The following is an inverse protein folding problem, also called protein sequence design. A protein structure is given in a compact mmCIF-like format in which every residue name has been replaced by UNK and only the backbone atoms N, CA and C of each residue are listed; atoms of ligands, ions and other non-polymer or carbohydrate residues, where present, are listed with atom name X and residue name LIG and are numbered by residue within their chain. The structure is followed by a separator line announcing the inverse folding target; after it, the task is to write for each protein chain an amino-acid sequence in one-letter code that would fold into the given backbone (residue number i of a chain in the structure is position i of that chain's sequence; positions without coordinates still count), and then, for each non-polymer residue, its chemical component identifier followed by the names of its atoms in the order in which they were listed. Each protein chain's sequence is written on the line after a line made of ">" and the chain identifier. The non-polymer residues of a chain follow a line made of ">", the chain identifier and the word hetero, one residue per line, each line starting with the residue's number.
data_IF_102597200175
#
_entry.id   IF_102597200175
#
_cell.length_a   1.000
_cell.length_b   1.000
_cell.length_c   1.000
_cell.angle_alpha   90.00
_cell.angle_beta   90.00
_cell.angle_gamma   90.00
#
_symmetry.space_group_name_H-M   'P 1'
#
loop_
_entity.id
_entity.type
_entity.pdbx_description
1 polymer ?
#
# COMPACT_ATOMS: atom_id res chain seq x y z
N UNK A 1 -1.38 3.77 -3.08
CA UNK A 1 -1.92 3.69 -2.16
C UNK A 1 -2.62 2.38 -2.15
N UNK A 2 -2.50 1.07 -1.42
CA UNK A 2 -2.77 -0.20 -1.78
C UNK A 2 -4.40 -0.18 -1.68
N UNK A 3 -5.23 -1.12 -2.38
CA UNK A 3 -6.66 -1.21 -2.20
C UNK A 3 -7.31 -2.62 -1.66
N UNK A 4 -6.30 -3.43 -2.23
CA UNK A 4 -6.22 -4.97 -2.19
C UNK A 4 -4.81 -5.89 -2.10
N UNK A 5 -5.25 -6.54 -0.81
CA UNK A 5 -4.20 -7.79 -0.56
C UNK A 5 -4.66 -8.73 -1.04
N UNK A 6 -4.34 -9.85 -1.79
CA UNK A 6 -4.38 -11.16 -2.60
C UNK A 6 -3.78 -12.29 -1.64
N UNK A 7 -4.67 -12.98 -1.56
CA UNK A 7 -4.52 -14.71 -0.60
C UNK A 7 -2.96 -15.41 -1.51
N UNK A 8 -2.14 -14.58 -1.96
CA UNK A 8 -0.90 -15.35 -2.86
C UNK A 8 0.53 -15.25 -2.82
N UNK A 9 1.49 -15.87 -2.39
CA UNK A 9 2.60 -15.62 -2.29
C UNK A 9 3.05 -16.53 -3.94
N UNK A 10 3.74 -15.57 -4.75
CA UNK A 10 4.21 -15.99 -5.70
C UNK A 10 4.98 -15.18 -6.53
N UNK A 11 6.27 -15.78 -5.85
CA UNK A 11 8.05 -14.83 -5.80
C UNK A 11 8.66 -14.71 -6.29
N UNK A 12 8.76 -14.06 -7.39
CA UNK A 12 9.76 -13.82 -8.77
C UNK A 12 11.46 -14.25 -8.73
N UNK A 13 11.62 -14.08 -7.23
CA UNK A 13 12.76 -13.92 -6.41
C UNK A 13 12.78 -14.66 -5.42
N UNK A 14 13.89 -15.46 -4.93
CA UNK A 14 13.78 -16.06 -3.45
C UNK A 14 13.79 -14.26 -2.25
N UNK A 15 12.84 -14.64 -0.99
CA UNK A 15 13.28 -13.91 0.09
C UNK A 15 14.77 -13.57 0.79
N UNK A 16 15.32 -12.87 1.37
CA UNK A 16 16.49 -13.00 2.02
C UNK A 16 16.51 -14.20 2.91
N UNK A 17 15.68 -15.24 3.00
CA UNK A 17 16.02 -15.95 4.08
C UNK A 17 15.69 -17.36 2.90
N UNK A 18 15.95 -17.32 1.83
CA UNK A 18 15.54 -18.09 0.53
C UNK A 18 14.52 -18.68 0.49
N UNK A 19 13.51 -18.26 0.55
CA UNK A 19 12.30 -18.93 0.50
C UNK A 19 11.69 -18.46 -1.17
N UNK A 20 11.46 -19.59 -1.42
CA UNK A 20 11.00 -18.86 -2.82
C UNK A 20 9.80 -19.76 -3.22
N UNK A 21 8.29 -19.00 -2.89
CA UNK A 21 6.83 -19.60 -2.97
C UNK A 21 6.30 -19.51 -4.48
N UNK A 22 5.50 -20.22 -5.13
CA UNK A 22 5.13 -20.38 -6.12
C UNK A 22 3.51 -21.02 -6.40
N UNK A 23 3.12 -19.62 -6.12
CA UNK A 23 1.00 -19.64 -5.98
C UNK A 23 0.56 -20.41 -4.86
N UNK A 24 1.92 -20.26 -3.89
CA UNK A 24 1.26 -20.64 -2.16
C UNK A 24 0.40 -20.10 -1.50
N UNK A 25 -0.99 -20.29 -0.62
CA UNK A 25 -1.85 -19.41 -0.25
C UNK A 25 -0.89 -18.67 0.46
N UNK A 26 -1.12 -17.44 1.08
CA UNK A 26 -0.62 -16.65 2.41
C UNK A 26 -1.57 -17.20 3.77
N UNK A 27 -3.00 -17.70 3.75
CA UNK A 27 -3.43 -18.07 4.96
C UNK A 27 -4.27 -19.67 3.78
N UNK A 28 -4.13 -20.73 4.07
CA UNK A 28 -4.94 -21.69 3.36
C UNK A 28 -6.78 -21.62 3.65
N UNK A 29 -7.00 -21.65 4.74
CA UNK A 29 -8.34 -21.13 5.35
C UNK A 29 -9.13 -19.81 4.58
N UNK A 30 -7.66 -18.72 4.49
CA UNK A 30 -8.18 -17.33 4.08
C UNK A 30 -8.79 -17.41 2.61
N UNK A 31 -9.62 -15.79 2.48
CA UNK A 31 -10.78 -15.45 1.34
C UNK A 31 -9.65 -15.42 0.48
N UNK A 32 -10.31 -15.27 -0.54
CA UNK A 32 -9.17 -14.83 -1.89
C UNK A 32 -8.06 -13.42 -1.49
N UNK A 33 -8.65 -12.98 -1.30
CA UNK A 33 -8.73 -11.27 -1.07
C UNK A 33 -9.20 -10.78 0.52
N UNK A 34 -8.27 -9.52 0.67
CA UNK A 34 -8.74 -8.39 2.18
C UNK A 34 -8.65 -7.25 1.25
N UNK A 35 -9.80 -6.50 1.30
CA UNK A 35 -9.42 -5.16 1.11
C UNK A 35 -9.17 -3.97 2.30
N UNK A 36 -8.05 -3.31 1.78
CA UNK A 36 -7.41 -2.08 2.61
C UNK A 36 -8.91 -1.12 3.34
N UNK A 37 -8.45 -1.46 4.56
CA UNK A 37 -9.72 -0.60 5.41
C UNK A 37 -9.18 0.62 5.99
N UNK A 38 -8.35 1.33 5.72
CA UNK A 38 -7.64 2.59 5.41
C UNK A 38 -8.58 3.69 4.57
N UNK A 39 -8.88 4.72 4.71
CA UNK A 39 -9.49 5.77 3.82
C UNK A 39 -8.85 5.75 2.31
N UNK A 40 -8.56 5.08 1.61
CA UNK A 40 -7.41 5.07 0.33
C UNK A 40 -7.90 5.85 -0.61
N UNK A 41 -9.19 6.23 -0.78
CA UNK A 41 -9.40 7.23 -1.69
C UNK A 41 -9.37 8.95 -0.88
N UNK A 42 -9.79 9.23 0.03
CA UNK A 42 -9.19 9.92 0.64
C UNK A 42 -7.85 10.45 1.30
N UNK A 43 -7.02 9.44 1.33
CA UNK A 43 -5.91 10.01 1.33
C UNK A 43 -4.94 10.36 -0.18
N UNK A 44 -5.32 9.84 -1.26
CA UNK A 44 -5.20 9.83 -2.40
C UNK A 44 -5.69 11.37 -3.27
N UNK A 45 -6.80 11.65 -2.61
CA UNK A 45 -7.71 13.00 -3.18
C UNK A 45 -6.43 14.05 -2.41
N UNK A 46 -6.21 13.93 -0.95
CA UNK A 46 -5.78 14.87 -0.36
C UNK A 46 -4.00 14.74 -0.16
N UNK A 47 -3.21 14.12 -0.38
CA UNK A 47 -2.02 14.34 -1.28
C UNK A 47 -1.91 14.49 -2.43
N UNK A 48 -2.93 14.19 -3.43
CA UNK A 48 -3.09 15.14 -4.86
C UNK A 48 -3.41 16.73 -5.00
N UNK A 49 -4.15 17.03 -3.93
CA UNK A 49 -4.21 18.52 -3.40
C UNK A 49 -3.44 19.24 -2.81
N UNK A 50 -2.60 18.48 -2.32
CA UNK A 50 -1.33 18.71 -1.62
C UNK A 50 -0.15 19.01 -2.24
N UNK A 51 -0.15 18.41 -3.94
CA UNK A 51 0.71 18.62 -4.92
C UNK A 51 1.69 17.55 -4.70
N UNK A 52 1.73 16.42 -3.80
CA UNK A 52 2.25 14.92 -3.83
C UNK A 52 2.35 13.87 -4.72
N UNK A 53 2.34 13.57 -5.95
CA UNK A 53 1.92 12.03 -7.02
C UNK A 53 1.47 11.27 -6.12
N UNK A 54 0.15 10.67 -6.24
CA UNK A 54 -0.24 9.75 -5.75
C UNK A 54 -1.33 9.13 -6.25
N UNK A 55 -1.19 7.54 -6.40
CA UNK A 55 -2.38 6.72 -7.02
C UNK A 55 -2.87 5.51 -5.84
N UNK A 56 -4.51 5.13 -6.72
CA UNK A 56 -4.57 3.81 -5.43
C UNK A 56 -4.75 2.95 -6.24
N UNK A 57 -3.75 2.09 -5.81
CA UNK A 57 -3.17 0.90 -6.82
C UNK A 57 -4.34 -0.50 -6.17
N UNK A 58 -4.86 -1.24 -6.98
CA UNK A 58 -5.36 -2.29 -7.18
C UNK A 58 -4.49 -3.60 -7.01
N UNK A 59 -2.92 -3.74 -6.77
CA UNK A 59 -2.35 -4.77 -6.58
C UNK A 59 -1.12 -4.50 -5.80
N UNK A 60 -0.88 -5.19 -4.77
CA UNK A 60 0.47 -4.85 -3.81
C UNK A 60 1.44 -5.98 -4.42
N UNK A 61 1.72 -6.44 -5.47
CA UNK A 61 2.38 -7.80 -5.85
C UNK A 61 2.19 -9.17 -5.57
N UNK A 62 2.67 -9.79 -6.06
CA UNK A 62 2.42 -11.19 -5.04
C UNK A 62 3.67 -11.50 -3.90
N UNK A 63 4.31 -10.63 -4.17
CA UNK A 63 5.79 -11.18 -3.09
C UNK A 63 5.31 -10.62 -1.75
N UNK A 64 6.21 -10.42 -0.62
CA UNK A 64 6.52 -9.82 0.59
C UNK A 64 5.51 -8.55 0.68
N UNK A 65 5.43 -8.08 0.19
CA UNK A 65 4.59 -6.55 0.36
C UNK A 65 3.02 -6.78 0.07
N UNK A 66 2.35 -7.94 -0.37
CA UNK A 66 1.08 -8.05 -0.41
C UNK A 66 1.01 -9.44 0.90
N UNK A 67 1.59 -10.03 0.76
CA UNK A 67 1.80 -11.38 2.22
C UNK A 67 1.98 -10.22 3.01
N UNK A 68 2.29 -9.53 3.46
CA UNK A 68 2.37 -8.54 4.47
C UNK A 68 1.07 -7.78 5.02
N UNK A 69 0.62 -7.13 3.63
CA UNK A 69 -0.59 -6.22 3.73
C UNK A 69 -1.84 -7.57 4.18
N UNK A 70 -1.74 -8.52 3.23
CA UNK A 70 -2.69 -9.56 3.85
C UNK A 70 -2.87 -10.17 4.81
N UNK A 71 -1.74 -10.47 5.68
CA UNK A 71 -1.68 -11.42 6.86
C UNK A 71 -2.22 -10.34 7.77
N UNK A 72 -1.74 -8.70 7.92
CA UNK A 72 -2.30 -8.20 8.76
C UNK A 72 -3.83 -8.10 8.51
N UNK A 73 -4.09 -7.80 7.28
CA UNK A 73 -5.44 -7.30 7.24
C UNK A 73 -6.22 -8.60 7.55
N UNK A 74 -5.85 -9.95 7.35
CA UNK A 74 -6.59 -11.32 7.88
C UNK A 74 -6.88 -11.72 9.39
N UNK A 75 -5.50 -11.37 10.19
CA UNK A 75 -5.22 -11.52 11.17
C UNK A 75 -6.49 -10.68 12.29
N UNK A 76 -6.16 -9.29 11.36
CA UNK A 76 -7.67 -8.54 11.86
C UNK A 76 -8.89 -8.63 11.74
N UNK A 77 -9.41 -9.19 10.58
CA UNK A 77 -10.63 -9.86 10.15
C UNK A 77 -10.86 -10.64 11.53
N UNK A 78 -10.15 -12.22 11.23
CA UNK A 78 -10.10 -12.94 11.87
C UNK A 78 -10.40 -12.95 13.81
N UNK A 79 -10.02 -12.10 14.04
CA UNK A 79 -9.65 -11.61 15.44
C UNK A 79 -10.88 -10.51 15.66
N UNK A 80 -11.84 -10.47 15.00
CA UNK A 80 -12.81 -9.23 14.66
C UNK A 80 -12.33 -7.55 15.23
N UNK A 81 -11.28 -7.44 14.94
CA UNK A 81 -10.68 -6.31 15.62
C UNK A 81 -10.91 -4.98 15.00
N UNK A 82 -11.12 -4.00 15.63
CA UNK A 82 -11.75 -2.38 14.79
C UNK A 82 -10.42 -1.28 14.51
N UNK A 83 -9.26 -1.80 14.47
CA UNK A 83 -7.95 -1.51 13.57
C UNK A 83 -8.35 -1.87 12.43
N UNK A 84 -7.40 -0.05 12.03
CA UNK A 84 -8.12 0.01 10.38
C UNK A 84 -6.30 -0.49 9.92
N UNK A 85 -6.06 -1.18 8.47
CA UNK A 85 -5.04 -1.72 7.93
C UNK A 85 -5.46 -1.53 6.94
N UNK A 86 -3.87 -1.19 6.09
CA UNK A 86 -3.33 -0.98 4.68
C UNK A 86 -2.02 -0.84 4.49
N UNK A 87 -1.35 -0.78 2.83
CA UNK A 87 -0.24 -0.52 2.57
C UNK A 87 -0.04 0.51 2.02
N UNK A 88 0.96 1.33 2.03
CA UNK A 88 1.08 2.29 0.82
C UNK A 88 2.86 2.07 0.19
N UNK A 89 2.93 1.26 -0.97
CA UNK A 89 4.04 1.44 -1.79
C UNK A 89 4.90 3.14 -1.63
N UNK A 90 6.02 3.31 -1.64
CA UNK A 90 6.63 4.47 -2.12
C UNK A 90 7.66 4.09 -3.31
N UNK A 91 7.97 5.21 -4.12
CA UNK A 91 8.96 5.10 -5.05
C UNK A 91 10.15 4.99 -4.90
N UNK A 92 11.15 4.47 -5.43
CA UNK A 92 12.65 4.51 -5.36
C UNK A 92 13.17 6.17 -4.60
N UNK A 93 14.04 6.12 -3.93
CA UNK A 93 14.88 7.65 -3.81
C UNK A 93 15.63 7.93 -4.34
N UNK A 94 16.23 9.00 -4.83
CA UNK A 94 17.29 9.43 -5.76
C UNK A 94 18.44 8.83 -5.65
N UNK A 95 18.94 8.78 -4.74
CA UNK A 95 20.40 7.84 -4.59
C UNK A 95 19.95 6.10 -5.17
N UNK A 96 19.56 5.54 -5.23
CA UNK A 96 18.79 4.42 -5.64
C UNK A 96 18.46 4.44 -7.12
N UNK A 97 17.79 5.93 -7.32
CA UNK A 97 17.90 5.85 -9.18
C UNK A 97 19.33 6.36 -9.70
N UNK A 98 20.02 6.61 -8.84
CA UNK A 98 21.20 7.16 -9.22
C UNK A 98 22.33 5.79 -9.68
N UNK A 99 22.09 4.52 -9.11
CA UNK A 99 22.53 3.52 -9.10
C UNK A 99 22.38 3.05 -9.94
N UNK A 100 21.49 3.30 -10.95
CA UNK A 100 20.68 2.63 -12.18
C UNK A 100 21.75 3.20 -13.35
N UNK A 101 22.55 2.63 -14.10
CA UNK A 101 22.88 2.75 -15.55
C UNK A 101 21.90 2.17 -16.55
N UNK A 102 22.67 3.47 -17.75
CA UNK A 102 22.02 2.86 -18.80
C UNK A 102 22.80 1.46 -19.61
N UNK A 103 21.39 1.07 -20.42
CA UNK A 103 20.50 1.17 -20.69
C UNK A 103 19.19 0.73 -19.89
N UNK A 104 19.48 0.34 -18.60
CA UNK A 104 18.62 -0.39 -17.85
C UNK A 104 17.50 0.65 -17.05
N UNK A 105 16.96 0.95 -17.90
CA UNK A 105 15.43 2.36 -17.49
C UNK A 105 15.42 3.44 -16.92
N UNK A 106 14.98 4.45 -16.94
CA UNK A 106 14.80 5.26 -16.10
C UNK A 106 14.12 5.19 -14.93
N UNK A 107 14.46 5.40 -13.83
CA UNK A 107 13.56 4.56 -12.43
C UNK A 107 13.10 6.43 -11.84
N UNK A 108 11.88 6.09 -12.29
CA UNK A 108 11.28 7.44 -10.94
C UNK A 108 11.47 7.91 -10.00
N UNK A 109 11.92 8.51 -9.30
CA UNK A 109 12.07 8.77 -7.75
C UNK A 109 11.62 9.90 -7.33
N UNK A 110 11.32 9.99 -6.16
CA UNK A 110 10.98 10.81 -4.85
C UNK A 110 11.99 10.99 -3.84
N UNK A 111 12.10 12.39 -3.09
CA UNK A 111 12.75 12.79 -2.19
C UNK A 111 12.42 12.22 -0.80
N UNK A 112 13.06 11.50 -0.03
CA UNK A 112 12.54 10.52 1.40
C UNK A 112 11.95 11.59 2.17
N UNK A 113 11.82 13.16 1.89
CA UNK A 113 11.49 14.26 2.60
C UNK A 113 9.67 14.37 2.04
N UNK A 114 9.72 14.07 0.87
CA UNK A 114 8.56 14.06 0.19
C UNK A 114 7.54 12.61 0.56
N UNK A 115 8.36 11.89 0.48
CA UNK A 115 7.60 10.28 0.52
C UNK A 115 7.27 10.28 2.27
N UNK A 116 7.85 11.10 3.20
CA UNK A 116 7.94 10.87 4.55
C UNK A 116 6.66 11.83 5.25
N UNK A 117 6.63 12.94 4.49
CA UNK A 117 5.53 13.98 4.37
C UNK A 117 4.32 13.34 4.39
N UNK A 118 4.34 12.68 2.74
CA UNK A 118 2.42 11.66 2.37
C UNK A 118 2.84 10.67 3.05
N UNK A 119 3.48 9.92 3.62
CA UNK A 119 3.17 8.90 4.86
C UNK A 119 2.50 9.21 6.37
N UNK A 120 3.29 10.78 6.75
CA UNK A 120 2.41 11.27 7.83
C UNK A 120 1.10 12.22 7.55
N UNK A 121 1.02 12.61 6.31
CA UNK A 121 -0.31 12.70 6.13
C UNK A 121 -1.56 12.04 5.66
N UNK A 122 -1.01 11.01 5.05
CA UNK A 122 -1.89 9.26 5.31
C UNK A 122 -2.29 9.05 6.45
N UNK A 123 -1.13 9.20 7.50
CA UNK A 123 -1.46 8.49 9.04
C UNK A 123 -2.66 9.59 9.76
N UNK A 124 -2.16 11.09 9.42
CA UNK A 124 -3.39 11.63 10.25
C UNK A 124 -4.65 11.32 9.70
N UNK A 125 -5.02 11.06 8.32
CA UNK A 125 -6.52 11.07 7.76
C UNK A 125 -6.99 9.69 8.38
N UNK A 126 -5.90 8.78 8.37
CA UNK A 126 -6.24 7.56 8.86
C UNK A 126 -6.84 7.59 9.84
N UNK A 127 -6.48 8.47 11.19
CA UNK A 127 -6.90 8.93 12.69
C UNK A 127 -7.73 9.48 12.60
N UNK A 128 -8.41 9.73 11.33
CA UNK A 128 -9.49 10.74 11.74
C UNK A 128 -9.56 12.20 12.00
N UNK A 129 -7.88 12.82 11.57
CA UNK A 129 -7.86 13.96 11.60
C UNK A 129 -8.40 14.72 10.70
N UNK A 130 -9.16 15.17 9.97
CA UNK A 130 -9.84 16.24 9.54
C UNK A 130 -10.28 17.44 10.02
N UNK A 131 -9.32 18.22 10.42
CA UNK A 131 -10.04 19.90 10.85
C UNK A 131 -10.21 20.44 9.34
N UNK A 132 -11.44 20.20 8.64
CA UNK A 132 -11.25 21.06 7.29
C UNK A 132 -12.59 20.10 6.34
N UNK A 133 -13.41 20.20 7.20
CA UNK A 133 -15.09 20.24 5.72
C UNK A 133 -15.64 18.72 5.74
N UNK A 134 -16.59 18.40 6.26
CA UNK A 134 -17.40 17.32 5.93
C UNK A 134 -17.64 17.26 4.34
N UNK A 135 -17.40 16.96 3.54
CA UNK A 135 -18.06 17.12 2.03
C UNK A 135 -17.34 16.08 1.17
N UNK A 136 -18.26 14.62 1.14
CA UNK A 136 -18.13 13.89 1.02
C UNK A 136 -20.21 13.63 0.12
N UNK A 137 -20.20 14.29 -1.27
CA UNK A 137 -21.37 14.27 -1.63
C UNK A 137 -21.52 12.71 -1.11
N UNK A 138 -23.06 12.22 -0.85
CA UNK A 138 -23.80 11.34 -1.33
C UNK A 138 -23.98 11.21 -2.50
N UNK A 139 -23.24 10.26 -3.06
CA UNK A 139 -23.79 9.10 -4.29
C UNK A 139 -24.79 8.21 -4.20
N UNK A 140 -25.95 8.81 -3.63
CA UNK A 140 -26.90 7.69 -4.14
C UNK A 140 -26.62 7.00 -5.40
N UNK A 141 -26.74 5.86 -5.45
CA UNK A 141 -27.09 4.92 -6.44
C UNK A 141 -27.39 3.24 -5.89
#
# INVERSE_FOLDING_TARGET
>A
VERIAANIMDFAIPDNAGYHHRGDAVFADGPAAHTATLPVELIVSHLRESGIPAKISNSASTYLCNQMMYTVLHLIAKKGMKTRAGFIHVPAHPRLAALQQYPLAEMPSMSVELMAEAVKKAIRLSLGGENGESGLPSIAL
#
